data_IF_586566371552
#
_entry.id   IF_586566371552
#
_cell.length_a   1.000
_cell.length_b   1.000
_cell.length_c   1.000
_cell.angle_alpha   90.00
_cell.angle_beta   90.00
_cell.angle_gamma   90.00
#
_symmetry.space_group_name_H-M   'P 1'
#
loop_
_entity.id
_entity.type
_entity.pdbx_description
1 polymer ?
#
# COMPACT_ATOMS: atom_id res chain seq x y z
N UNK A 1 24.37 -4.83 9.88
CA UNK A 1 23.80 -3.78 9.44
C UNK A 1 23.44 -2.73 10.89
N UNK A 2 22.90 -3.54 11.02
CA UNK A 2 22.29 -2.56 13.05
C UNK A 2 23.48 -1.24 13.10
N UNK A 3 24.65 -1.03 12.60
CA UNK A 3 25.26 0.06 13.05
C UNK A 3 25.25 0.93 11.86
N UNK A 4 25.31 0.94 10.82
CA UNK A 4 25.21 2.06 9.71
C UNK A 4 24.38 3.36 10.14
N UNK A 5 25.17 4.18 9.87
CA UNK A 5 24.72 6.04 10.06
C UNK A 5 23.51 6.16 9.45
N UNK A 6 23.32 5.37 8.48
CA UNK A 6 22.45 5.41 7.48
C UNK A 6 21.11 4.42 8.22
N UNK A 7 21.06 3.59 8.97
CA UNK A 7 20.20 3.20 9.74
C UNK A 7 20.00 3.60 10.87
N UNK A 8 20.55 4.40 11.23
CA UNK A 8 20.42 5.66 12.67
C UNK A 8 19.43 6.27 12.08
N UNK A 9 19.87 7.05 10.86
CA UNK A 9 18.68 8.30 10.45
C UNK A 9 17.52 7.52 9.90
N UNK A 10 17.43 6.15 9.37
CA UNK A 10 15.80 5.77 8.80
C UNK A 10 15.34 5.47 9.79
N UNK A 11 15.71 5.19 10.84
CA UNK A 11 15.20 4.58 12.10
C UNK A 11 14.96 2.95 11.75
N UNK A 12 13.72 1.98 13.03
CA UNK A 12 14.36 0.69 12.82
C UNK A 12 12.77 0.74 12.45
N UNK A 13 11.71 1.61 12.61
CA UNK A 13 10.11 1.90 11.69
C UNK A 13 10.29 0.93 10.99
N UNK A 14 9.58 0.02 9.78
CA UNK A 14 9.74 -0.64 8.51
C UNK A 14 8.51 0.92 7.94
N UNK A 15 9.25 0.70 6.49
CA UNK A 15 8.40 1.35 5.66
C UNK A 15 6.60 0.21 5.00
N UNK A 16 5.89 0.91 4.21
CA UNK A 16 4.64 -0.14 3.89
C UNK A 16 4.80 0.44 2.63
N UNK A 17 4.54 -0.80 2.22
CA UNK A 17 3.83 -0.74 0.41
C UNK A 17 2.66 -1.58 0.33
N UNK A 18 1.74 -0.34 -0.41
CA UNK A 18 -0.08 -0.89 -0.28
C UNK A 18 0.63 -1.62 -1.99
N UNK A 19 0.03 -2.54 -2.52
CA UNK A 19 -0.33 -3.18 -3.52
C UNK A 19 -1.49 -3.08 -4.10
N UNK A 20 -2.03 -4.10 -4.66
CA UNK A 20 -3.62 -4.25 -5.32
C UNK A 20 -4.69 -4.37 -3.94
N UNK A 21 -5.97 -3.46 -4.07
CA UNK A 21 -7.30 -3.36 -3.07
C UNK A 21 -7.35 -2.44 -2.66
N UNK A 22 -6.12 -1.15 -2.66
CA UNK A 22 -6.28 -0.01 -2.20
C UNK A 22 -7.63 0.63 -1.70
N UNK A 23 -8.29 1.61 -1.02
CA UNK A 23 -9.35 2.17 -0.56
C UNK A 23 -10.13 1.28 -0.08
N UNK A 24 -10.21 -0.20 0.23
CA UNK A 24 -11.07 -1.33 0.19
C UNK A 24 -11.45 -1.48 2.08
N UNK A 25 -10.09 -0.75 2.73
CA UNK A 25 -10.28 0.04 4.01
C UNK A 25 -10.60 1.22 4.31
N UNK A 26 -11.29 1.62 3.88
CA UNK A 26 -12.59 2.68 3.82
C UNK A 26 -13.74 2.63 3.98
N UNK A 27 -14.43 2.44 5.07
CA UNK A 27 -15.76 2.26 5.29
C UNK A 27 -16.97 2.99 4.39
N UNK A 28 -16.35 4.03 3.43
CA UNK A 28 -16.73 4.68 2.65
C UNK A 28 -16.95 3.75 1.37
N UNK A 29 -15.92 3.28 1.43
CA UNK A 29 -15.87 2.02 -0.10
C UNK A 29 -16.43 1.02 0.22
N UNK A 30 -16.12 -0.07 1.31
CA UNK A 30 -16.56 -1.38 1.78
C UNK A 30 -17.52 -1.62 1.79
N UNK A 31 -18.82 -0.60 2.10
CA UNK A 31 -20.28 -0.59 2.57
C UNK A 31 -20.55 -0.81 0.86
N UNK A 32 -20.28 -0.33 -0.14
CA UNK A 32 -20.38 -1.02 -1.46
C UNK A 32 -20.30 -2.20 -1.79
N UNK A 33 -19.54 -3.14 -1.24
CA UNK A 33 -18.73 -4.11 -1.52
C UNK A 33 -20.21 -5.13 -1.86
N UNK A 34 -20.78 -5.70 -2.98
CA UNK A 34 -21.86 -6.52 -3.03
C UNK A 34 -21.24 -8.12 -2.39
N UNK A 35 -20.40 -8.34 -2.33
CA UNK A 35 -19.47 -9.82 -2.45
C UNK A 35 -18.38 -9.28 -0.50
N UNK A 36 -18.42 -9.29 0.33
CA UNK A 36 -17.74 -8.97 1.52
C UNK A 36 -17.15 -10.62 1.58
N UNK A 37 -16.03 -10.75 1.99
CA UNK A 37 -15.21 -9.11 2.28
C UNK A 37 -14.53 -8.89 1.03
N UNK A 38 -13.84 -7.38 1.11
CA UNK A 38 -12.39 -6.85 -0.19
C UNK A 38 -11.42 -7.40 0.29
N UNK A 39 -10.97 -7.76 -0.09
CA UNK A 39 -9.27 -7.60 0.23
C UNK A 39 -8.49 -6.97 -0.53
N UNK A 40 -7.35 -6.70 0.12
CA UNK A 40 -6.48 -5.40 -0.03
C UNK A 40 -4.55 -6.57 0.05
N UNK A 41 -3.59 -5.86 -0.18
CA UNK A 41 -2.71 -6.12 -0.08
C UNK A 41 -1.25 -5.18 0.35
N UNK A 42 -0.71 -5.07 2.27
CA UNK A 42 0.24 -4.51 2.26
C UNK A 42 1.32 -5.69 2.82
N UNK A 43 2.58 -4.34 2.06
CA UNK A 43 4.09 -5.45 2.44
C UNK A 43 4.76 -4.45 3.48
N UNK A 44 5.15 -5.55 3.94
CA UNK A 44 6.10 -4.64 5.04
C UNK A 44 7.72 -4.50 4.81
N UNK A 45 8.42 -3.21 4.21
CA UNK A 45 10.04 -3.12 3.72
C UNK A 45 10.57 -2.80 4.67
N UNK A 46 12.05 -3.32 4.25
CA UNK A 46 13.04 -2.57 4.99
C UNK A 46 13.14 -1.11 4.98
N UNK A 47 13.45 -0.38 6.26
CA UNK A 47 13.88 0.92 6.18
C UNK A 47 15.43 1.13 5.62
N UNK A 48 15.67 1.23 4.47
CA UNK A 48 17.01 0.84 4.32
C UNK A 48 17.24 2.26 3.01
N UNK A 49 16.05 2.89 2.62
CA UNK A 49 16.02 3.99 2.15
C UNK A 49 15.43 5.23 2.62
N UNK A 50 15.42 6.30 2.31
CA UNK A 50 14.30 7.88 2.91
C UNK A 50 13.34 7.64 1.77
N UNK A 51 12.27 7.53 1.95
CA UNK A 51 11.39 7.72 1.34
C UNK A 51 11.04 9.38 0.71
N UNK A 52 10.23 9.67 0.06
CA UNK A 52 9.99 11.07 -0.51
C UNK A 52 8.58 10.85 0.54
N UNK A 53 8.49 12.56 1.01
CA UNK A 53 7.53 12.81 1.84
C UNK A 53 6.01 12.56 1.25
N UNK A 54 4.69 12.55 1.83
CA UNK A 54 3.38 12.31 0.79
C UNK A 54 3.19 11.69 -0.20
N UNK A 55 4.23 10.60 -0.53
CA UNK A 55 4.89 9.40 -1.62
C UNK A 55 3.91 8.71 -1.71
N UNK A 56 2.95 8.44 -0.18
CA UNK A 56 2.24 7.43 -0.66
C UNK A 56 2.90 5.67 -0.12
N UNK A 57 3.65 5.28 0.33
CA UNK A 57 4.04 4.56 1.30
C UNK A 57 3.85 4.43 3.12
N UNK A 58 3.47 5.52 3.12
CA UNK A 58 2.71 5.37 5.05
C UNK A 58 3.70 6.24 5.36
N UNK A 59 4.70 7.39 5.02
CA UNK A 59 5.25 8.11 5.21
C UNK A 59 4.92 9.10 6.88
N UNK A 60 3.61 9.33 6.81
CA UNK A 60 3.25 10.29 7.66
C UNK A 60 3.08 9.45 8.82
N UNK A 61 1.81 8.32 8.70
CA UNK A 61 1.82 7.22 10.08
C UNK A 61 3.29 6.56 10.23
N UNK A 62 4.15 6.53 9.69
CA UNK A 62 5.60 6.42 9.86
C UNK A 62 6.15 7.09 10.99
N UNK A 63 6.05 8.59 10.33
CA UNK A 63 6.61 9.38 10.93
C UNK A 63 5.60 9.82 12.80
N UNK A 64 4.19 9.21 12.62
CA UNK A 64 3.88 9.26 14.08
C UNK A 64 4.59 8.30 14.78
N UNK A 65 4.57 6.62 14.24
CA UNK A 65 5.20 5.61 14.84
C UNK A 65 6.27 6.09 15.14
N UNK A 66 7.46 6.77 14.51
CA UNK A 66 8.72 7.04 14.82
C UNK A 66 8.71 7.87 16.45
N UNK A 67 7.64 8.94 16.33
CA UNK A 67 7.55 9.72 17.71
C UNK A 67 7.16 9.28 18.71
N UNK A 68 6.20 8.25 19.05
CA UNK A 68 5.25 7.01 19.77
C UNK A 68 5.75 6.29 20.12
N UNK A 69 6.97 5.42 19.31
CA UNK A 69 7.85 4.19 19.97
C UNK A 69 9.36 4.76 19.80
N UNK A 70 9.79 6.08 19.60
CA UNK A 70 10.93 6.38 20.00
C UNK A 70 11.73 5.37 19.04
N UNK A 71 11.44 6.03 17.62
CA UNK A 71 12.25 5.04 16.45
C UNK A 71 12.35 3.09 16.30
N UNK A 72 11.55 2.86 17.52
CA UNK A 72 11.79 1.14 17.47
C UNK A 72 10.11 0.92 17.85
N UNK A 73 9.76 -0.11 17.17
CA UNK A 73 8.81 -1.22 17.34
C UNK A 73 9.11 -1.64 18.46
N UNK A 74 7.94 -1.93 19.40
CA UNK A 74 7.59 -2.08 20.75
C UNK A 74 7.48 -4.08 20.50
N UNK A 75 8.13 -4.60 21.85
CA UNK A 75 8.03 -5.78 21.27
C UNK A 75 6.56 -6.39 22.06
N UNK A 76 5.47 -6.08 21.01
CA UNK A 76 3.97 -5.95 21.67
C UNK A 76 2.83 -7.14 20.24
N UNK A 77 2.00 -7.48 20.45
CA UNK A 77 1.58 -8.07 19.28
C UNK A 77 1.20 -7.25 18.35
N UNK A 78 1.40 -7.32 17.31
CA UNK A 78 1.23 -6.46 16.17
C UNK A 78 -0.47 -5.79 15.51
N UNK A 79 -1.42 -6.48 16.19
CA UNK A 79 -2.56 -5.74 16.64
C UNK A 79 -2.47 -4.46 17.31
N UNK A 80 -2.11 -5.07 18.66
CA UNK A 80 -2.17 -4.13 19.95
C UNK A 80 -1.48 -2.67 19.07
N UNK A 81 -0.09 -3.14 18.40
CA UNK A 81 0.47 -1.95 18.17
C UNK A 81 -0.44 -0.87 17.03
N UNK A 82 -1.15 -1.97 15.85
CA UNK A 82 -1.93 -1.07 14.63
C UNK A 82 -3.02 -0.62 15.21
N UNK A 83 -3.53 -1.00 16.39
CA UNK A 83 -4.64 0.09 17.12
C UNK A 83 -4.23 0.85 17.81
N UNK A 84 -3.37 1.13 18.56
CA UNK A 84 -2.54 2.10 19.13
C UNK A 84 -2.21 3.15 18.25
N UNK A 85 -1.48 3.19 17.30
CA UNK A 85 -1.00 3.81 16.05
C UNK A 85 -2.24 4.31 15.42
N UNK A 86 -3.61 3.67 14.78
CA UNK A 86 -4.58 4.54 14.62
C UNK A 86 -5.12 5.17 15.23
N UNK A 87 -5.55 4.91 16.69
CA UNK A 87 -5.92 5.82 17.38
C UNK A 87 -5.37 7.57 18.29
N UNK A 88 -4.13 7.42 18.12
CA UNK A 88 -3.03 8.35 18.13
C UNK A 88 -3.14 9.27 16.40
N UNK A 89 -3.13 7.89 15.54
CA UNK A 89 -3.18 9.05 14.35
C UNK A 89 -4.78 9.85 14.00
N UNK A 90 -5.56 9.29 14.14
CA UNK A 90 -7.07 9.56 13.98
C UNK A 90 -7.77 10.58 14.70
N UNK A 91 -6.91 10.68 16.03
CA UNK A 91 -7.38 11.57 17.34
C UNK A 91 -8.30 12.77 16.46
N UNK A 92 -8.98 13.07 17.03
CA UNK A 92 -9.97 14.20 16.34
C UNK A 92 -10.17 14.73 14.91
N UNK A 93 -9.99 13.52 14.19
CA UNK A 93 -10.04 13.54 12.55
C UNK A 93 -11.60 13.41 12.32
N UNK A 94 -12.37 14.30 11.47
CA UNK A 94 -13.30 14.22 10.96
C UNK A 94 -13.57 12.66 10.38
N UNK A 95 -12.56 12.82 9.18
CA UNK A 95 -12.70 11.96 8.44
C UNK A 95 -10.78 10.70 9.09
N UNK A 96 -11.67 9.47 9.80
CA UNK A 96 -10.24 8.81 9.87
C UNK A 96 -9.40 8.14 8.23
N UNK A 97 -8.45 8.08 9.14
CA UNK A 97 -7.47 7.41 7.89
C UNK A 97 -7.69 5.74 7.66
N UNK A 98 -7.32 4.86 6.76
CA UNK A 98 -7.74 3.66 7.07
C UNK A 98 -6.59 2.91 7.83
N UNK A 99 -7.05 1.90 7.95
CA UNK A 99 -6.36 1.08 9.32
C UNK A 99 -4.69 0.37 8.35
N UNK A 100 -4.73 0.36 7.62
CA UNK A 100 -3.71 -0.03 6.03
C UNK A 100 -2.68 0.10 6.52
N UNK A 101 -2.36 1.23 6.63
CA UNK A 101 -1.14 2.01 6.61
C UNK A 101 -0.33 1.66 8.30
N UNK A 102 -1.15 1.79 9.47
CA UNK A 102 -1.20 1.40 10.51
C UNK A 102 -0.25 -0.24 11.12
N UNK A 103 -1.20 -0.94 10.20
CA UNK A 103 -1.33 -2.79 9.91
C UNK A 103 -0.01 -3.23 9.46
N UNK A 104 0.18 -2.14 8.04
CA UNK A 104 1.72 -2.82 7.21
C UNK A 104 2.71 -2.35 7.95
N UNK A 105 2.93 -1.32 8.48
CA UNK A 105 3.82 -0.89 9.80
C UNK A 105 4.40 -1.93 10.74
N UNK A 106 3.12 -3.19 11.12
CA UNK A 106 3.87 -3.59 12.22
C UNK A 106 3.91 -5.01 12.06
N UNK A 107 3.06 -5.93 10.63
CA UNK A 107 2.44 -6.95 10.47
C UNK A 107 3.85 -6.90 9.64
N UNK A 108 5.09 -8.21 9.77
CA UNK A 108 5.97 -8.40 8.90
C UNK A 108 5.15 -9.41 7.51
N UNK A 109 6.38 -9.42 6.64
CA UNK A 109 5.96 -10.15 5.37
C UNK A 109 5.34 -9.25 4.45
N UNK A 110 3.81 -10.08 3.90
CA UNK A 110 3.03 -9.82 2.71
C UNK A 110 1.46 -10.27 3.96
N UNK A 111 0.58 -9.32 3.28
CA UNK A 111 -0.18 -9.64 4.39
C UNK A 111 -1.70 -9.03 3.36
N UNK A 112 -2.54 -9.82 3.71
CA UNK A 112 -3.83 -9.84 2.99
C UNK A 112 -4.95 -9.26 4.01
N UNK A 113 -5.23 -8.03 3.71
CA UNK A 113 -6.34 -7.67 4.99
C UNK A 113 -7.70 -7.83 4.01
N UNK A 114 -8.59 -8.60 4.86
CA UNK A 114 -10.32 -8.79 4.67
C UNK A 114 -11.19 -7.03 5.17
N UNK A 115 -11.22 -6.83 4.52
CA UNK A 115 -12.39 -5.92 4.84
C UNK A 115 -13.86 -6.45 4.84
N UNK A 116 -14.80 -6.33 5.71
CA UNK A 116 -16.51 -6.47 5.38
C UNK A 116 -16.76 -5.30 6.62
N UNK A 117 -17.53 -4.37 5.86
CA UNK A 117 -18.36 -3.30 6.62
C UNK A 117 -19.05 -3.95 7.55
N UNK A 118 -19.37 -5.10 7.29
CA UNK A 118 -20.86 -5.63 8.60
C UNK A 118 -19.93 -6.27 10.46
N UNK A 119 -18.14 -6.10 9.74
CA UNK A 119 -17.35 -6.06 11.00
C UNK A 119 -17.25 -5.00 11.28
N UNK A 120 -17.29 -4.70 12.89
CA UNK A 120 -17.01 -3.06 13.18
C UNK A 120 -16.45 -2.13 12.12
N UNK A 121 -18.11 -1.98 11.42
CA UNK A 121 -17.80 -0.81 10.71
C UNK A 121 -17.23 -0.58 9.15
N UNK A 122 -16.42 -1.79 9.14
CA UNK A 122 -15.40 -1.64 7.81
C UNK A 122 -13.68 -1.59 8.24
N UNK A 123 -13.74 -0.56 9.11
CA UNK A 123 -12.57 0.27 10.00
C UNK A 123 -11.05 -0.53 9.76
N UNK A 124 -11.46 -1.83 10.49
CA UNK A 124 -10.39 -2.86 10.73
C UNK A 124 -10.87 -4.03 10.16
N UNK A 125 -9.45 -4.72 9.37
CA UNK A 125 -9.71 -6.14 8.88
C UNK A 125 -10.83 -7.55 9.64
N UNK A 126 -11.51 -7.82 9.26
CA UNK A 126 -12.27 -9.20 9.83
C UNK A 126 -11.27 -10.34 9.89
N UNK A 127 -10.63 -10.33 8.30
CA UNK A 127 -9.12 -11.10 8.79
C UNK A 127 -8.02 -10.43 7.88
N UNK A 128 -6.68 -11.35 8.62
CA UNK A 128 -5.36 -11.23 8.52
C UNK A 128 -4.21 -12.27 7.54
N UNK A 129 -4.15 -12.46 6.36
CA UNK A 129 -3.49 -13.35 6.12
C UNK A 129 -2.38 -13.11 6.11
N UNK A 130 -1.12 -13.77 6.89
CA UNK A 130 0.34 -13.30 6.07
C UNK A 130 1.24 -14.36 6.16
N UNK A 131 1.85 -13.57 4.56
CA UNK A 131 3.02 -14.45 4.34
C UNK A 131 4.49 -14.33 4.66
N UNK A 132 5.35 -14.57 5.58
CA UNK A 132 6.25 -14.59 6.36
C UNK A 132 7.18 -15.52 5.64
N UNK A 133 7.10 -16.10 4.45
CA UNK A 133 8.24 -16.88 3.71
C UNK A 133 9.22 -16.11 3.26
N UNK A 134 10.24 -16.62 3.08
CA UNK A 134 11.48 -16.17 3.42
C UNK A 134 11.81 -15.98 1.70
N UNK A 135 11.45 -17.11 0.85
CA UNK A 135 11.23 -17.64 -0.53
C UNK A 135 10.78 -16.55 -1.57
N UNK A 136 9.41 -16.76 -1.20
CA UNK A 136 8.21 -15.64 -1.37
C UNK A 136 8.92 -13.57 -1.13
N UNK A 137 9.47 -13.76 0.00
CA UNK A 137 9.45 -12.42 0.34
C UNK A 137 11.54 -12.00 -0.70
N UNK A 138 11.90 -12.57 -0.68
CA UNK A 138 13.20 -12.58 -1.84
C UNK A 138 12.64 -12.36 -3.36
N UNK A 139 11.72 -13.54 -3.64
CA UNK A 139 11.37 -13.26 -5.14
C UNK A 139 10.14 -12.24 -5.07
N UNK A 140 9.73 -11.58 -4.50
CA UNK A 140 8.77 -10.36 -4.34
C UNK A 140 9.77 -9.44 -4.43
N UNK A 141 10.64 -8.99 -3.54
CA UNK A 141 11.98 -8.00 -4.07
C UNK A 141 12.51 -7.74 -5.25
N UNK A 142 12.59 -9.05 -5.88
CA UNK A 142 13.35 -9.15 -6.94
C UNK A 142 12.31 -8.02 -7.98
N UNK A 143 10.98 -8.76 -8.23
CA UNK A 143 9.74 -8.63 -9.03
C UNK A 143 9.33 -6.99 -9.02
N UNK A 144 9.58 -6.85 -8.14
CA UNK A 144 9.09 -5.21 -7.38
C UNK A 144 10.25 -4.43 -7.22
N UNK A 145 9.82 -3.18 -8.62
CA UNK A 145 10.59 -1.95 -9.09
C UNK A 145 9.73 -0.78 -8.63
N UNK A 146 10.39 0.29 -7.84
CA UNK A 146 9.78 1.50 -7.29
C UNK A 146 10.41 2.68 -8.19
N UNK A 147 9.96 3.28 -8.98
CA UNK A 147 10.46 4.45 -9.63
C UNK A 147 9.85 5.74 -8.98
N UNK A 148 10.80 6.51 -8.54
CA UNK A 148 10.47 7.86 -8.26
C UNK A 148 9.70 8.61 -9.21
N UNK A 149 8.37 9.62 -8.90
CA UNK A 149 7.60 10.32 -10.02
C UNK A 149 7.80 11.88 -9.48
N UNK A 150 6.71 11.51 -8.54
CA UNK A 150 6.53 12.87 -8.26
C UNK A 150 5.32 12.97 -6.42
N UNK A 151 6.52 13.72 -5.07
CA UNK A 151 5.45 13.66 -3.95
C UNK A 151 3.94 14.61 -4.47
N UNK A 152 3.27 13.95 -3.73
CA UNK A 152 1.85 14.85 -3.53
C UNK A 152 1.94 16.18 -3.54
N UNK A 153 1.08 17.08 -3.94
CA UNK A 153 1.18 18.34 -4.39
C UNK A 153 0.41 19.09 -3.21
N UNK A 154 0.66 20.30 -2.19
CA UNK A 154 -0.26 20.72 -1.58
C UNK A 154 -1.85 21.44 -2.14
N UNK A 155 -2.48 21.30 -1.12
CA UNK A 155 -3.72 21.36 -1.42
C UNK A 155 -4.67 20.26 -2.51
N UNK A 156 -3.74 18.99 -2.58
CA UNK A 156 -4.17 17.55 -3.15
C UNK A 156 -5.31 17.60 -2.34
N UNK A 157 -6.85 17.13 -2.61
CA UNK A 157 -7.52 16.45 -1.94
C UNK A 157 -8.34 14.78 -3.41
N UNK A 158 -7.73 13.85 -2.92
CA UNK A 158 -7.89 12.38 -3.46
C UNK A 158 -9.82 12.25 -3.67
N UNK A 159 -10.57 12.80 -2.72
CA UNK A 159 -12.12 12.25 -2.42
C UNK A 159 -13.03 13.38 -3.22
N UNK A 160 -12.66 13.84 -3.81
CA UNK A 160 -13.54 15.64 -4.17
C UNK A 160 -14.09 14.97 -5.48
N UNK A 161 -13.88 13.15 -6.03
CA UNK A 161 -15.17 13.05 -7.06
C UNK A 161 -15.38 11.48 -6.25
N UNK A 162 -16.61 10.83 -6.01
CA UNK A 162 -16.49 9.20 -5.69
C UNK A 162 -17.56 8.72 -6.72
N UNK A 163 -17.34 7.82 -7.64
CA UNK A 163 -17.96 7.28 -8.43
C UNK A 163 -18.28 5.35 -7.68
N UNK A 164 -18.86 5.23 -6.23
CA UNK A 164 -18.50 4.18 -5.92
C UNK A 164 -19.77 3.18 -5.96
N UNK A 165 -20.04 2.49 -7.54
CA UNK A 165 -20.06 1.42 -8.48
C UNK A 165 -19.59 -0.06 -7.52
N UNK A 166 -20.74 -0.31 -7.20
CA UNK A 166 -21.06 -1.74 -6.48
C UNK A 166 -20.10 -2.33 -7.07
N UNK A 167 -20.28 -3.09 -8.26
CA UNK A 167 -19.47 -3.59 -9.32
C UNK A 167 -18.07 -3.46 -9.62
N UNK A 168 -17.62 -2.02 -9.20
CA UNK A 168 -16.57 -1.42 -9.40
C UNK A 168 -15.62 -1.88 -8.24
N UNK A 169 -16.56 -2.04 -6.77
CA UNK A 169 -15.74 -1.96 -5.56
C UNK A 169 -15.53 -3.62 -5.40
N UNK A 170 -16.39 -4.28 -5.89
CA UNK A 170 -16.38 -5.73 -6.17
C UNK A 170 -15.11 -5.80 -6.99
N UNK A 171 -14.58 -5.21 -7.87
CA UNK A 171 -13.12 -5.69 -8.50
C UNK A 171 -11.97 -4.84 -7.92
N UNK A 172 -12.30 -4.93 -7.10
CA UNK A 172 -10.96 -3.76 -6.36
C UNK A 172 -10.94 -4.97 -5.14
N UNK A 173 -11.56 -5.20 -4.66
CA UNK A 173 -11.52 -5.83 -3.60
C UNK A 173 -10.90 -7.36 -4.13
N UNK A 174 -11.61 -7.97 -5.40
CA UNK A 174 -10.65 -8.77 -6.15
C UNK A 174 -9.70 -8.96 -6.41
N UNK A 175 -9.20 -7.19 -6.68
CA UNK A 175 -8.11 -6.99 -7.32
C UNK A 175 -7.05 -7.35 -6.40
N UNK A 176 -7.15 -7.29 -5.38
CA UNK A 176 -6.46 -7.85 -3.93
C UNK A 176 -6.43 -8.98 -3.66
N UNK A 177 -7.38 -9.82 -3.53
CA UNK A 177 -7.01 -11.00 -3.41
C UNK A 177 -6.26 -11.87 -4.55
N UNK A 178 -6.57 -11.66 -5.96
CA UNK A 178 -5.96 -12.04 -6.94
C UNK A 178 -4.28 -11.67 -6.98
N UNK A 179 -3.70 -10.42 -6.36
CA UNK A 179 -2.79 -9.84 -6.07
C UNK A 179 -2.00 -10.47 -4.91
N UNK A 180 -2.69 -10.88 -3.76
CA UNK A 180 -1.98 -11.87 -2.58
C UNK A 180 -1.81 -13.10 -3.04
N UNK A 181 -2.99 -14.10 -4.02
CA UNK A 181 -2.44 -15.58 -4.62
C UNK A 181 -1.36 -15.00 -5.70
N UNK A 182 -0.91 -14.25 -6.55
CA UNK A 182 0.12 -14.35 -7.15
C UNK A 182 1.39 -14.39 -6.65
N UNK A 183 0.99 -13.60 -5.20
CA UNK A 183 2.74 -13.63 -4.32
C UNK A 183 2.82 -14.92 -4.01
N UNK A 184 1.73 -15.16 -3.38
CA UNK A 184 2.30 -16.27 -2.68
C UNK A 184 2.50 -17.73 -3.34
N UNK A 185 2.09 -17.80 -5.01
CA UNK A 185 2.35 -18.77 -6.26
C UNK A 185 3.76 -17.59 -6.88
N UNK A 186 3.87 -16.94 -6.54
CA UNK A 186 5.60 -16.13 -7.49
C UNK A 186 5.09 -16.20 -8.77
N UNK A 187 3.76 -15.78 -8.97
CA UNK A 187 3.38 -15.64 -10.57
C UNK A 187 3.54 -13.77 -10.67
N UNK A 188 4.78 -13.55 -11.40
CA UNK A 188 4.78 -12.09 -11.87
C UNK A 188 4.12 -11.56 -12.35
N UNK A 189 3.33 -12.11 -13.72
CA UNK A 189 2.43 -11.94 -14.61
C UNK A 189 0.80 -11.71 -14.07
N UNK A 190 0.36 -12.69 -13.08
CA UNK A 190 -0.80 -12.38 -12.33
C UNK A 190 -0.43 -11.57 -11.97
N UNK A 191 0.52 -11.00 -10.92
CA UNK A 191 0.76 -9.62 -10.04
C UNK A 191 0.60 -8.37 -10.85
N UNK A 192 1.17 -8.48 -11.79
CA UNK A 192 1.06 -7.48 -13.06
C UNK A 192 -0.39 -7.27 -13.36
N UNK A 193 -0.99 -8.14 -13.63
CA UNK A 193 -2.45 -7.85 -14.03
C UNK A 193 -3.32 -7.58 -12.77
N UNK A 194 -2.84 -7.89 -11.70
CA UNK A 194 -3.83 -7.39 -10.40
C UNK A 194 -3.61 -5.95 -9.96
N UNK A 195 -2.35 -5.72 -10.17
CA UNK A 195 -2.30 -4.16 -10.18
C UNK A 195 -2.83 -3.55 -11.16
N UNK A 196 -3.03 -3.80 -12.74
CA UNK A 196 -3.66 -2.89 -13.61
C UNK A 196 -4.92 -3.28 -13.47
N UNK A 197 -5.43 -3.95 -13.03
CA UNK A 197 -6.95 -3.95 -12.42
C UNK A 197 -7.51 -2.85 -11.33
N UNK A 198 -6.40 -2.63 -10.22
CA UNK A 198 -5.91 -1.80 -9.12
C UNK A 198 -6.56 -0.74 -9.54
N UNK A 199 -5.68 -0.08 -10.96
CA UNK A 199 -5.90 1.25 -11.05
C UNK A 199 -6.90 1.73 -11.55
N UNK A 200 -7.02 0.60 -12.72
CA UNK A 200 -8.66 1.11 -13.62
C UNK A 200 -9.28 1.06 -12.47
N UNK A 201 -9.65 0.42 -10.79
CA UNK A 201 -10.50 0.61 -10.71
C UNK A 201 -10.57 2.03 -9.86
N UNK A 202 -8.72 2.68 -9.62
CA UNK A 202 -8.96 3.74 -9.23
C UNK A 202 -9.76 4.91 -9.80
N UNK A 203 -9.23 4.81 -10.86
CA UNK A 203 -9.41 5.37 -12.23
C UNK A 203 -10.82 5.34 -12.63
N UNK A 204 -11.69 4.61 -11.76
CA UNK A 204 -13.16 4.99 -11.70
C UNK A 204 -13.91 5.17 -10.93
N UNK A 205 -13.68 4.35 -9.97
CA UNK A 205 -14.24 4.82 -8.71
C UNK A 205 -13.89 6.12 -7.79
N UNK A 206 -12.57 6.32 -7.83
CA UNK A 206 -12.15 7.87 -7.03
C UNK A 206 -10.95 8.47 -7.96
N UNK A 207 -11.61 9.31 -9.31
CA UNK A 207 -10.60 9.21 -10.82
C UNK A 207 -9.69 10.60 -9.84
N UNK A 208 -10.10 11.58 -8.57
CA UNK A 208 -8.88 12.83 -8.37
C UNK A 208 -8.07 11.64 -8.07
N UNK A 209 -7.64 10.36 -7.44
CA UNK A 209 -6.59 9.97 -6.59
C UNK A 209 -5.77 9.71 -8.11
N UNK A 210 -5.81 9.81 -9.47
CA UNK A 210 -4.75 9.57 -10.52
C UNK A 210 -4.97 10.85 -11.06
N UNK A 211 -6.27 11.66 -11.21
CA UNK A 211 -6.19 12.72 -12.21
C UNK A 211 -6.84 13.97 -11.20
N UNK A 212 -5.87 15.04 -11.28
CA UNK A 212 -6.28 15.96 -9.88
C UNK A 212 -5.76 17.23 -10.36
N UNK A 213 -6.43 18.76 -10.99
CA UNK A 213 -6.03 19.28 -11.09
C UNK A 213 -4.18 20.05 -10.75
N UNK A 214 -4.55 19.74 -9.09
CA UNK A 214 -3.11 20.04 -8.50
C UNK A 214 -2.36 19.36 -8.95
N UNK A 215 -2.16 18.29 -9.77
CA UNK A 215 -1.12 17.50 -9.98
C UNK A 215 0.26 18.04 -11.06
N UNK A 216 0.96 17.88 -11.03
CA UNK A 216 2.11 18.91 -11.60
C UNK A 216 2.71 18.01 -12.86
N UNK A 217 2.03 16.61 -12.77
CA UNK A 217 2.09 15.52 -14.02
C UNK A 217 1.30 14.81 -14.04
N UNK A 218 1.40 14.69 -15.56
CA UNK A 218 -0.16 13.33 -15.74
C UNK A 218 0.69 12.13 -15.65
N UNK A 219 -0.21 11.89 -14.32
CA UNK A 219 -0.13 10.42 -13.98
C UNK A 219 -0.35 9.25 -14.88
N UNK A 220 -1.74 9.62 -15.53
CA UNK A 220 -2.19 8.46 -16.75
C UNK A 220 -1.42 8.24 -17.61
N UNK A 221 -0.79 9.06 -18.44
CA UNK A 221 0.40 8.95 -19.63
C UNK A 221 1.37 7.75 -19.45
N UNK A 222 2.03 8.29 -18.16
CA UNK A 222 2.91 7.89 -17.72
C UNK A 222 2.38 5.97 -17.14
N UNK A 223 1.96 6.45 -16.33
CA UNK A 223 0.85 4.79 -16.09
C UNK A 223 0.74 3.50 -16.90
N UNK A 224 -0.10 4.30 -18.30
CA UNK A 224 0.30 3.58 -19.35
C UNK A 224 1.23 2.81 -20.07
N UNK A 225 2.17 3.91 -20.13
CA UNK A 225 3.55 3.33 -20.75
C UNK A 225 4.21 2.29 -19.71
N UNK A 226 4.41 2.41 -18.75
CA UNK A 226 4.58 1.21 -17.84
C UNK A 226 3.90 0.06 -18.14
N UNK A 227 2.48 0.25 -18.21
CA UNK A 227 1.94 -0.63 -18.15
C UNK A 227 1.99 -1.72 -19.79
N UNK A 228 2.15 -0.86 -20.53
CA UNK A 228 2.48 -1.36 -21.93
C UNK A 228 3.94 -1.91 -21.98
N UNK A 229 4.89 -1.54 -21.70
CA UNK A 229 6.28 -2.02 -21.87
C UNK A 229 6.55 -3.39 -20.54
N UNK A 230 6.01 -3.62 -19.71
CA UNK A 230 5.98 -4.15 -18.35
C UNK A 230 4.84 -5.00 -18.01
N UNK A 231 5.38 -5.87 -17.14
CA UNK A 231 3.79 -7.18 -16.53
C UNK A 231 3.00 -6.61 -16.05
N UNK A 232 3.54 -4.98 -14.99
CA UNK A 232 2.18 -4.39 -14.71
C UNK A 232 2.91 -3.21 -13.98
N UNK A 233 1.78 -2.26 -13.46
CA UNK A 233 2.35 -1.07 -12.80
C UNK A 233 0.96 -0.34 -12.27
N UNK A 234 1.90 0.13 -11.11
CA UNK A 234 0.47 0.92 -10.00
C UNK A 234 1.06 2.18 -9.50
N UNK A 235 0.81 3.33 -8.80
CA UNK A 235 1.17 3.94 -8.12
C UNK A 235 1.13 3.64 -6.57
N UNK A 236 2.20 3.96 -5.73
CA UNK A 236 2.28 3.98 -4.44
C UNK A 236 1.37 4.18 -3.36
N UNK A 237 0.38 5.45 -4.25
CA UNK A 237 -0.93 5.68 -3.32
C UNK A 237 -1.41 7.11 -4.29
N UNK A 238 -2.04 7.63 -3.89
CA UNK A 238 -2.89 8.70 -5.00
C UNK A 238 -2.06 9.86 -4.84
N UNK A 239 -2.36 10.61 -6.12
CA UNK A 239 -1.37 11.06 -6.64
C UNK A 239 -0.15 11.63 -6.86
N UNK A 240 0.20 9.87 -7.49
CA UNK A 240 1.55 9.57 -7.61
C UNK A 240 2.44 9.02 -6.56
N UNK A 241 3.53 9.80 -5.92
CA UNK A 241 4.78 9.36 -4.96
C UNK A 241 5.77 8.46 -6.03
N UNK A 242 5.64 7.10 -5.83
CA UNK A 242 6.46 5.89 -6.82
C UNK A 242 5.25 5.48 -7.85
N UNK A 243 6.17 4.82 -8.98
CA UNK A 243 5.62 3.87 -9.35
C UNK A 243 5.91 2.48 -8.90
N UNK A 244 5.01 2.16 -9.10
CA UNK A 244 5.31 0.39 -8.57
C UNK A 244 5.51 -0.48 -9.78
N UNK A 245 6.92 -1.03 -10.14
CA UNK A 245 6.84 -1.15 -11.67
C UNK A 245 6.90 -3.15 -11.39
N UNK A 246 6.34 -3.68 -11.76
CA UNK A 246 6.11 -5.94 -12.05
C UNK A 246 7.31 -5.75 -13.19
N UNK A 247 8.57 -6.12 -12.77
CA UNK A 247 9.47 -6.87 -13.99
C UNK A 247 10.29 -7.83 -13.68
N UNK A 248 10.55 -9.09 -14.40
CA UNK A 248 12.02 -9.92 -14.36
C UNK A 248 12.93 -9.29 -14.61
N UNK A 249 13.10 -8.17 -15.34
CA UNK A 249 14.26 -7.39 -15.57
C UNK A 249 14.47 -6.05 -15.08
N UNK A 250 15.39 -5.64 -14.48
CA UNK A 250 15.51 -4.12 -14.04
C UNK A 250 15.06 -3.00 -14.97
N UNK A 251 14.04 -2.15 -14.54
CA UNK A 251 13.61 -0.77 -14.71
C UNK A 251 14.69 0.06 -14.35
N UNK A 252 14.93 0.87 -15.80
CA UNK A 252 15.51 1.68 -15.55
C UNK A 252 14.75 3.26 -14.89
N UNK A 253 15.96 3.89 -13.85
CA UNK A 253 15.37 5.01 -12.91
C UNK A 253 15.14 4.41 -11.33
N UNK A 254 14.55 3.06 -11.93
CA UNK A 254 13.66 2.49 -10.36
C UNK A 254 14.70 1.69 -9.61
N UNK A 255 14.43 1.50 -7.97
CA UNK A 255 14.94 0.22 -7.51
C UNK A 255 14.53 -0.66 -7.20
N UNK A 256 14.81 -1.66 -6.20
CA UNK A 256 14.11 -2.25 -5.50
C UNK A 256 14.11 -2.27 -4.36
N UNK A 257 12.71 -2.82 -3.57
CA UNK A 257 12.99 -2.69 -2.04
C UNK A 257 12.73 -4.31 -1.60
N UNK A 258 13.70 -3.82 -0.31
CA UNK A 258 13.54 -5.34 0.95
C UNK A 258 12.28 -5.63 1.33
N UNK A 259 11.86 -6.83 1.25
CA UNK A 259 10.71 -7.10 1.75
C UNK A 259 11.19 -8.19 2.96
N UNK A 260 10.22 -7.77 4.11
CA UNK A 260 10.97 -7.53 5.63
C UNK A 260 9.57 -8.90 6.54
N UNK A 261 10.37 -9.92 6.55
CA UNK A 261 9.79 -10.87 7.27
C UNK A 261 10.21 -10.56 8.76
N UNK A 262 9.00 -11.86 9.40
CA UNK A 262 9.33 -11.96 11.01
C UNK A 262 10.51 -12.80 10.98
N UNK A 263 11.28 -12.30 12.00
CA UNK A 263 12.90 -13.18 12.46
C UNK A 263 12.00 -14.45 13.40
N UNK A 264 12.70 -15.75 12.86
CA UNK A 264 12.73 -16.49 13.63
C UNK A 264 13.01 -16.29 15.30
#
# INVERSE_FOLDING_TARGET
>A
MKNSPVAKLIGAIPNRLQLAGGWIDQPFVNQHNPKPPGSMVVVQIAPDFRPMDRSGIASGTRHIAMKLWKGKLPNRPPEELARALYEVENKGKAEPSGSQDMIGLVYPGVNRLDYDFKVQGGVFPSHIESCNSPKVAKWLSRVLHLLPVEPRPDGYNPLGVKNLSPAWVAKLGQSGQDCYDAIVKMDAKKLGAALNLNMKCWETLLPHVVRHPALRVELIPILKAYQQQYLGAMYSGCGGGYLIVVSEKPVPGAFQVNVRVAQK
#
